data_IF_231793837871
#
_entry.id   IF_231793837871
#
_cell.length_a   1.000
_cell.length_b   1.000
_cell.length_c   1.000
_cell.angle_alpha   90.00
_cell.angle_beta   90.00
_cell.angle_gamma   90.00
#
_symmetry.space_group_name_H-M   'P 1'
#
loop_
_entity.id
_entity.type
_entity.pdbx_description
1 polymer ?
#
# COMPACT_ATOMS: atom_id res chain seq x y z
N UNK A 1 -28.66 5.26 -0.92
CA UNK A 1 -28.82 6.36 -2.53
C UNK A 1 -27.78 7.18 -1.87
N UNK A 2 -26.72 7.49 -3.25
CA UNK A 2 -26.04 8.67 -3.29
C UNK A 2 -26.23 9.61 -2.85
N UNK A 3 -25.31 9.98 -1.30
CA UNK A 3 -25.57 11.41 -1.01
C UNK A 3 -24.08 12.28 -1.29
N UNK A 4 -24.56 13.37 -1.72
CA UNK A 4 -23.11 14.32 -2.13
C UNK A 4 -22.66 14.40 -0.93
N UNK A 5 -23.55 14.86 0.36
CA UNK A 5 -23.11 16.17 1.67
C UNK A 5 -22.39 14.75 2.17
N UNK A 6 -22.82 13.41 2.15
CA UNK A 6 -22.16 12.64 3.42
C UNK A 6 -20.54 12.07 2.51
N UNK A 7 -20.49 12.21 1.09
CA UNK A 7 -19.25 12.12 0.52
C UNK A 7 -18.47 13.16 0.81
N UNK A 8 -18.90 14.43 0.89
CA UNK A 8 -18.17 15.19 0.96
C UNK A 8 -17.57 15.78 2.00
N UNK A 9 -18.68 15.31 3.59
CA UNK A 9 -18.41 15.05 4.67
C UNK A 9 -16.73 14.42 5.27
N UNK A 10 -17.53 13.00 4.45
CA UNK A 10 -16.08 11.85 4.44
C UNK A 10 -14.75 12.47 3.46
N UNK A 11 -14.74 13.56 2.86
CA UNK A 11 -13.60 13.96 2.03
C UNK A 11 -12.96 14.69 3.31
N UNK A 12 -14.04 16.08 3.57
CA UNK A 12 -13.55 16.91 4.92
C UNK A 12 -12.87 16.52 5.73
N UNK A 13 -13.26 15.10 6.74
CA UNK A 13 -12.88 14.40 7.49
C UNK A 13 -10.90 13.93 7.20
N UNK A 14 -11.57 13.59 5.64
CA UNK A 14 -10.19 12.41 5.63
C UNK A 14 -8.98 14.40 5.19
N UNK A 15 -8.94 15.36 4.69
CA UNK A 15 -8.47 16.60 4.76
C UNK A 15 -8.16 17.18 6.07
N UNK A 16 -9.40 17.35 7.29
CA UNK A 16 -9.13 17.32 8.58
C UNK A 16 -7.99 16.57 9.05
N UNK A 17 -8.05 15.66 8.93
CA UNK A 17 -6.70 14.11 9.23
C UNK A 17 -5.41 14.74 8.53
N UNK A 18 -5.27 15.12 7.32
CA UNK A 18 -3.90 14.82 6.56
C UNK A 18 -3.48 16.72 7.17
N UNK A 19 -4.29 17.38 7.75
CA UNK A 19 -3.88 19.12 8.62
C UNK A 19 -3.53 19.10 9.18
N UNK A 20 -4.27 18.34 10.45
CA UNK A 20 -4.04 18.16 12.12
C UNK A 20 -3.31 17.45 12.44
N UNK A 21 -2.83 16.29 12.17
CA UNK A 21 -2.57 14.71 12.65
C UNK A 21 -0.83 15.27 12.02
N UNK A 22 -0.15 14.89 13.46
CA UNK A 22 1.12 15.68 13.29
C UNK A 22 1.64 14.17 13.54
N UNK A 23 3.50 14.03 13.91
CA UNK A 23 4.35 13.32 14.42
C UNK A 23 3.64 12.62 15.80
N UNK A 24 3.55 14.07 16.44
CA UNK A 24 3.42 13.79 17.72
C UNK A 24 2.03 13.44 18.48
N UNK A 25 1.03 12.48 17.38
CA UNK A 25 -0.09 11.98 18.09
C UNK A 25 0.44 10.51 18.19
N UNK A 26 0.21 10.18 19.38
CA UNK A 26 0.21 8.36 19.54
C UNK A 26 0.11 7.43 18.69
N UNK A 27 0.56 6.90 18.18
CA UNK A 27 -0.31 5.67 17.51
C UNK A 27 -0.16 3.94 17.91
N UNK A 28 -1.42 3.75 18.43
CA UNK A 28 -2.60 3.84 17.72
C UNK A 28 -3.06 4.35 18.44
N UNK A 29 -4.00 5.55 17.97
CA UNK A 29 -4.75 6.52 19.02
C UNK A 29 -6.42 6.64 18.01
N UNK A 30 -7.01 6.81 18.92
CA UNK A 30 -8.82 7.07 18.64
C UNK A 30 -8.62 8.40 17.35
N UNK A 31 -7.79 9.47 17.36
CA UNK A 31 -7.87 10.04 16.09
C UNK A 31 -7.80 9.56 14.72
N UNK A 32 -7.29 8.04 14.72
CA UNK A 32 -7.04 7.24 13.38
C UNK A 32 -8.36 6.58 12.78
N UNK A 33 -9.77 7.15 13.99
CA UNK A 33 -11.01 6.51 13.31
C UNK A 33 -11.33 7.88 12.70
N UNK A 34 -11.08 8.87 12.59
CA UNK A 34 -11.72 9.72 11.60
C UNK A 34 -11.37 9.86 10.53
N UNK A 35 -10.23 9.50 9.73
CA UNK A 35 -9.60 9.42 8.19
C UNK A 35 -10.33 7.75 7.49
N UNK A 36 -10.46 7.32 8.94
CA UNK A 36 -11.09 5.85 8.62
C UNK A 36 -12.73 5.77 8.57
N UNK A 37 -13.28 6.75 9.35
CA UNK A 37 -14.75 6.91 8.92
C UNK A 37 -15.12 7.71 7.44
N UNK A 38 -14.19 8.75 7.54
CA UNK A 38 -14.28 9.66 6.30
C UNK A 38 -14.07 8.86 4.99
N UNK A 39 -12.91 7.72 5.05
CA UNK A 39 -12.95 6.90 3.82
C UNK A 39 -14.23 5.99 3.66
N UNK A 40 -14.43 5.70 4.98
CA UNK A 40 -16.12 4.98 4.77
C UNK A 40 -17.08 5.70 4.32
N UNK A 41 -17.58 6.61 4.52
CA UNK A 41 -18.49 7.62 4.06
C UNK A 41 -18.13 7.77 2.77
N UNK A 42 -17.03 8.40 1.88
CA UNK A 42 -16.63 7.95 0.50
C UNK A 42 -17.23 6.72 -0.25
N UNK A 43 -16.34 5.75 0.64
CA UNK A 43 -16.99 4.58 -0.03
C UNK A 43 -18.32 3.93 -0.17
N UNK A 44 -19.57 4.29 1.10
CA UNK A 44 -20.96 3.90 0.44
C UNK A 44 -21.57 4.99 0.15
N UNK A 45 -21.24 6.23 0.17
CA UNK A 45 -22.14 7.09 -0.18
C UNK A 45 -21.65 7.82 -1.40
N UNK A 46 -20.38 7.37 -2.24
CA UNK A 46 -19.51 8.15 -3.55
C UNK A 46 -19.65 7.20 -4.05
N UNK A 47 -20.42 7.96 -5.21
CA UNK A 47 -21.20 7.35 -6.54
C UNK A 47 -20.32 8.51 -7.83
N UNK A 48 -20.43 8.06 -9.06
CA UNK A 48 -20.20 8.77 -10.23
C UNK A 48 -20.46 10.24 -10.36
N UNK A 49 -21.61 10.45 -9.78
CA UNK A 49 -22.41 11.64 -9.46
C UNK A 49 -21.79 12.43 -8.53
N UNK A 50 -21.37 12.15 -7.68
CA UNK A 50 -20.81 12.68 -6.45
C UNK A 50 -19.72 13.73 -6.88
N UNK A 51 -19.63 14.95 -6.17
CA UNK A 51 -18.51 15.90 -6.61
C UNK A 51 -17.25 15.16 -5.88
N UNK A 52 -17.44 14.35 -4.77
CA UNK A 52 -16.63 13.64 -4.49
C UNK A 52 -15.56 12.83 -5.08
N UNK A 53 -16.32 11.73 -5.93
CA UNK A 53 -16.26 11.18 -6.76
C UNK A 53 -15.43 11.60 -7.81
N UNK A 54 -16.06 12.04 -8.53
CA UNK A 54 -15.46 13.68 -9.86
C UNK A 54 -14.04 13.95 -9.57
N UNK A 55 -14.04 14.53 -8.56
CA UNK A 55 -12.43 15.19 -7.65
C UNK A 55 -11.53 13.67 -7.99
N UNK A 56 -12.09 12.88 -6.94
CA UNK A 56 -10.93 11.62 -6.71
C UNK A 56 -10.55 10.98 -7.71
N UNK A 57 -11.54 11.12 -8.86
CA UNK A 57 -11.23 10.15 -10.44
C UNK A 57 -10.02 10.55 -11.46
N UNK A 58 -10.13 11.86 -11.05
CA UNK A 58 -9.04 12.44 -11.92
C UNK A 58 -7.69 12.05 -12.25
N UNK A 59 -7.50 11.83 -13.88
CA UNK A 59 -6.35 11.22 -14.23
C UNK A 59 -5.30 11.43 -12.79
N UNK A 60 -4.85 12.59 -13.01
CA UNK A 60 -3.79 13.03 -12.19
C UNK A 60 -3.93 12.13 -11.10
N UNK A 61 -4.57 12.67 -9.99
CA UNK A 61 -5.00 11.53 -8.91
C UNK A 61 -5.01 10.52 -8.56
N UNK A 62 -5.20 9.79 -9.36
CA UNK A 62 -5.32 8.01 -9.87
C UNK A 62 -3.78 7.87 -10.55
N UNK A 63 -3.29 8.68 -11.19
CA UNK A 63 -2.04 8.24 -11.59
C UNK A 63 -0.69 8.43 -10.67
N UNK A 64 -1.45 9.57 -9.40
CA UNK A 64 -0.37 9.87 -8.47
C UNK A 64 -0.42 8.72 -7.49
N UNK A 65 -1.19 8.07 -7.37
CA UNK A 65 -2.06 6.94 -6.49
C UNK A 65 -1.16 5.69 -6.69
N UNK A 66 -1.34 5.53 -8.48
CA UNK A 66 -1.06 3.81 -9.11
C UNK A 66 0.84 4.29 -8.73
N UNK A 67 1.51 5.60 -9.07
CA UNK A 67 3.21 5.70 -8.98
C UNK A 67 3.37 5.18 -7.47
N UNK A 68 2.59 5.77 -6.88
CA UNK A 68 2.73 5.80 -5.29
C UNK A 68 2.87 3.98 -4.51
N UNK A 69 1.83 3.48 -4.78
CA UNK A 69 2.06 2.53 -4.65
C UNK A 69 3.49 1.82 -5.22
N UNK A 70 4.22 1.63 -6.23
CA UNK A 70 5.26 1.04 -6.83
C UNK A 70 6.25 1.99 -6.03
N UNK A 71 6.31 3.16 -5.81
CA UNK A 71 7.11 3.61 -5.05
C UNK A 71 7.34 3.83 -3.46
N UNK A 72 6.36 2.67 -3.21
CA UNK A 72 5.93 2.51 -0.97
C UNK A 72 6.91 0.87 -1.53
N UNK A 73 7.12 -0.04 -2.58
CA UNK A 73 7.47 -1.40 -2.81
C UNK A 73 9.01 -0.85 -2.96
N UNK A 74 9.62 -0.05 -3.49
CA UNK A 74 11.05 0.13 -3.90
C UNK A 74 11.69 1.32 -3.09
N UNK A 75 11.08 2.30 -2.04
CA UNK A 75 12.05 3.00 -1.45
C UNK A 75 12.41 2.89 -0.15
N UNK A 76 11.53 1.83 0.62
CA UNK A 76 11.83 0.81 1.63
C UNK A 76 13.25 -0.13 1.63
N UNK A 77 13.08 -0.59 0.64
CA UNK A 77 13.81 -1.98 0.33
C UNK A 77 15.24 -0.94 -0.12
N UNK A 78 15.23 -0.32 -0.80
CA UNK A 78 16.81 0.91 -1.11
C UNK A 78 17.27 1.51 -0.05
N UNK A 79 16.72 1.96 0.90
CA UNK A 79 16.63 2.66 1.87
C UNK A 79 17.56 1.99 3.34
N UNK A 80 16.98 0.76 3.35
CA UNK A 80 17.08 -0.66 4.07
C UNK A 80 18.51 -0.97 3.66
N UNK A 81 18.85 -1.26 2.65
CA UNK A 81 19.62 -1.81 2.50
C UNK A 81 21.26 -1.08 2.63
N UNK A 82 20.41 0.68 2.09
CA UNK A 82 21.77 1.68 2.64
C UNK A 82 22.07 1.52 3.80
N UNK A 83 21.08 1.66 5.26
CA UNK A 83 20.75 1.37 6.28
C UNK A 83 22.30 0.30 6.49
N UNK A 84 21.96 -0.99 6.21
CA UNK A 84 22.63 -2.23 6.76
C UNK A 84 23.77 -2.07 5.94
N UNK A 85 24.40 -1.74 4.68
CA UNK A 85 25.70 -0.94 4.21
C UNK A 85 26.54 -0.36 4.85
N UNK A 86 25.57 0.61 5.55
CA UNK A 86 26.10 2.12 6.26
C UNK A 86 26.95 1.41 8.08
N UNK A 87 28.06 1.40 8.15
CA UNK A 87 28.42 0.64 9.60
C UNK A 87 27.82 2.69 10.62
N UNK A 88 28.27 3.60 9.82
CA UNK A 88 27.57 5.12 10.69
C UNK A 88 26.33 5.79 9.78
N UNK A 89 25.78 6.26 10.48
CA UNK A 89 24.33 7.09 9.92
C UNK A 89 24.60 7.29 8.45
N UNK A 90 24.24 6.64 7.60
CA UNK A 90 23.84 7.12 5.62
C UNK A 90 23.52 8.65 5.56
N UNK A 91 24.71 9.24 4.46
CA UNK A 91 25.06 11.03 4.26
C UNK A 91 23.39 11.08 3.89
N UNK A 92 23.34 12.44 3.77
CA UNK A 92 22.00 12.88 3.68
C UNK A 92 21.95 12.60 1.80
N UNK A 93 22.97 13.61 1.36
CA UNK A 93 22.99 12.98 -0.23
C UNK A 93 22.71 12.04 -0.87
N UNK A 94 23.37 10.64 -0.37
CA UNK A 94 22.83 9.35 -0.88
C UNK A 94 21.78 9.31 -0.54
N UNK A 95 20.85 9.03 0.59
CA UNK A 95 19.51 9.04 0.95
C UNK A 95 18.54 10.16 0.22
N UNK A 96 18.85 10.97 -0.63
CA UNK A 96 17.96 11.96 -1.26
C UNK A 96 18.33 10.68 -2.53
N UNK A 97 19.62 11.07 -3.26
CA UNK A 97 20.01 9.91 -4.34
C UNK A 97 18.83 8.49 -4.46
N UNK A 98 19.01 7.98 -3.06
CA UNK A 98 18.33 6.78 -3.29
C UNK A 98 16.72 6.59 -3.28
N UNK A 99 16.49 7.97 -2.77
CA UNK A 99 14.69 8.37 -2.85
C UNK A 99 14.45 8.45 -4.69
N UNK A 100 15.35 9.53 -4.70
CA UNK A 100 14.94 9.61 -6.33
C UNK A 100 15.43 8.80 -7.45
N UNK A 101 16.21 7.72 -7.28
CA UNK A 101 16.47 5.83 -7.46
C UNK A 101 15.20 5.58 -7.23
N UNK A 102 14.63 5.30 -6.32
CA UNK A 102 13.11 4.83 -5.74
C UNK A 102 11.97 4.91 -6.38
N UNK A 103 11.75 6.58 -6.73
CA UNK A 103 10.84 7.34 -7.54
C UNK A 103 10.93 6.85 -8.92
N UNK A 104 11.95 6.71 -9.77
CA UNK A 104 12.98 6.20 -11.07
C UNK A 104 12.30 4.99 -10.88
N UNK A 105 12.72 4.00 -10.46
CA UNK A 105 12.28 2.88 -10.46
C UNK A 105 10.51 2.26 -9.97
N UNK A 106 10.06 3.33 -9.63
CA UNK A 106 8.54 3.24 -9.81
C UNK A 106 8.12 3.80 -10.70
N UNK A 107 8.26 4.50 -11.21
CA UNK A 107 7.67 4.55 -12.50
C UNK A 107 7.90 3.83 -13.89
N UNK A 108 9.61 3.28 -13.78
CA UNK A 108 9.55 2.19 -14.77
C UNK A 108 8.97 1.10 -14.52
N UNK A 109 8.59 0.34 -12.64
CA UNK A 109 7.86 -0.69 -12.64
C UNK A 109 6.52 -0.53 -12.46
N UNK A 110 5.91 0.51 -12.60
CA UNK A 110 4.42 1.06 -12.91
C UNK A 110 4.24 1.26 -14.45
N UNK A 111 5.05 1.25 -15.16
CA UNK A 111 5.01 1.21 -16.89
C UNK A 111 5.47 0.32 -17.09
N UNK A 112 6.26 -0.45 -16.99
CA UNK A 112 6.60 -2.37 -17.15
C UNK A 112 5.60 -3.08 -16.86
N UNK A 113 5.57 -3.19 -15.70
CA UNK A 113 5.42 -4.16 -14.52
C UNK A 113 3.48 -3.71 -14.12
N UNK A 114 3.23 -2.57 -13.90
CA UNK A 114 2.12 -2.63 -13.64
C UNK A 114 0.79 -2.24 -14.12
N UNK A 115 1.05 -1.78 -15.20
CA UNK A 115 0.36 -1.34 -15.96
C UNK A 115 0.00 -2.33 -17.40
N UNK A 116 0.55 -3.45 -17.85
CA UNK A 116 0.43 -4.41 -18.54
C UNK A 116 -0.28 -5.42 -17.68
N UNK A 117 0.20 -5.90 -16.51
CA UNK A 117 -0.58 -6.77 -16.05
C UNK A 117 -2.04 -6.19 -15.44
N UNK A 118 -2.58 -4.96 -15.14
CA UNK A 118 -3.39 -4.25 -15.06
C UNK A 118 -4.39 -4.02 -16.41
N UNK A 119 -4.19 -3.79 -17.22
CA UNK A 119 -4.36 -3.82 -18.74
C UNK A 119 -4.85 -5.43 -19.26
N UNK A 120 -4.14 -6.42 -18.78
CA UNK A 120 -4.30 -7.82 -19.52
C UNK A 120 -4.67 -8.59 -18.56
N UNK A 121 -5.27 -8.18 -17.74
CA UNK A 121 -6.33 -9.07 -16.75
C UNK A 121 -7.00 -9.86 -17.41
N UNK A 122 -6.56 -11.04 -17.85
CA UNK A 122 -7.29 -12.32 -18.40
C UNK A 122 -7.75 -12.82 -16.92
N UNK A 123 -8.58 -13.19 -17.00
CA UNK A 123 -9.18 -13.94 -15.28
C UNK A 123 -8.15 -14.97 -15.42
N UNK A 124 -8.18 -15.94 -16.49
CA UNK A 124 -6.92 -17.39 -16.25
C UNK A 124 -5.61 -17.20 -15.83
N UNK A 125 -5.07 -15.80 -15.73
CA UNK A 125 -3.73 -15.65 -14.75
C UNK A 125 -4.24 -15.31 -13.76
N UNK A 126 -5.42 -14.55 -13.34
CA UNK A 126 -5.38 -14.50 -12.00
C UNK A 126 -5.75 -15.38 -11.13
N UNK A 127 -6.60 -16.34 -11.69
CA UNK A 127 -6.97 -17.47 -11.22
C UNK A 127 -5.28 -18.39 -10.67
N UNK A 128 -4.56 -18.70 -11.99
CA UNK A 128 -3.73 -19.65 -11.73
C UNK A 128 -2.44 -18.65 -10.46
N UNK A 129 -2.48 -17.65 -10.57
CA UNK A 129 -1.75 -16.91 -9.54
C UNK A 129 -2.69 -17.50 -8.18
N UNK A 130 -3.84 -17.36 -8.12
CA UNK A 130 -4.68 -17.39 -6.78
C UNK A 130 -4.23 -19.22 -6.26
N UNK A 131 -4.29 -19.91 -7.52
CA UNK A 131 -4.39 -21.39 -6.95
C UNK A 131 -2.50 -21.69 -6.83
N UNK A 132 -1.94 -20.63 -6.95
CA UNK A 132 -0.20 -20.94 -7.06
C UNK A 132 -0.79 -20.23 -5.41
N UNK A 133 -0.55 -19.74 -5.02
CA UNK A 133 -0.57 -18.96 -3.57
C UNK A 133 -1.12 -19.54 -2.21
N UNK A 134 -2.40 -20.26 -2.98
CA UNK A 134 -2.62 -21.27 -2.03
C UNK A 134 -2.16 -22.53 -1.90
N UNK A 135 -1.44 -23.39 -2.90
CA UNK A 135 -0.36 -23.97 -3.02
C UNK A 135 0.95 -24.08 -2.14
N UNK A 136 1.21 -22.83 -2.60
CA UNK A 136 2.88 -22.03 -1.86
C UNK A 136 2.35 -22.21 -0.69
N UNK A 137 0.79 -21.51 0.47
CA UNK A 137 0.50 -21.43 1.54
C UNK A 137 0.42 -23.08 2.15
N UNK A 138 -0.23 -23.22 1.41
CA UNK A 138 -0.69 -25.32 2.05
C UNK A 138 0.95 -25.84 2.22
N UNK A 139 1.89 -26.36 0.82
CA UNK A 139 3.55 -25.72 1.06
C UNK A 139 4.01 -26.01 2.34
N UNK A 140 4.06 -24.65 2.59
CA UNK A 140 4.23 -23.62 3.86
C UNK A 140 4.27 -24.60 5.18
N UNK A 141 2.57 -24.29 5.26
CA UNK A 141 1.94 -25.37 6.58
C UNK A 141 2.21 -26.40 6.58
N UNK A 142 2.54 -27.21 5.90
CA UNK A 142 2.92 -28.47 6.17
C UNK A 142 4.04 -28.75 5.99
N UNK A 143 5.24 -28.09 5.55
CA UNK A 143 6.28 -28.17 6.03
C UNK A 143 6.89 -27.76 7.51
N UNK A 144 6.49 -26.71 7.74
CA UNK A 144 6.16 -26.10 9.10
C UNK A 144 5.47 -27.09 9.99
N UNK A 145 4.44 -27.62 10.03
CA UNK A 145 3.61 -29.16 10.57
C UNK A 145 4.75 -30.06 10.68
N UNK A 146 5.04 -30.54 10.06
CA UNK A 146 6.49 -31.64 9.53
C UNK A 146 7.35 -31.45 10.54
N UNK A 147 7.73 -29.52 10.38
CA UNK A 147 9.42 -29.26 11.35
C UNK A 147 8.85 -29.37 13.17
N UNK A 148 7.75 -29.11 12.98
CA UNK A 148 7.40 -29.21 14.25
C UNK A 148 7.24 -30.16 14.81
N UNK A 149 6.32 -31.05 14.37
CA UNK A 149 6.66 -32.94 14.92
C UNK A 149 7.65 -33.26 14.92
N UNK A 150 8.74 -33.13 14.00
CA UNK A 150 9.87 -33.81 14.45
C UNK A 150 11.12 -32.89 15.17
N UNK A 151 11.15 -31.68 15.49
CA UNK A 151 11.44 -31.04 16.54
C UNK A 151 11.45 -31.02 18.19
N UNK A 152 9.76 -31.14 17.82
CA UNK A 152 9.52 -30.83 19.31
C UNK A 152 9.58 -31.64 20.37
N UNK A 153 10.21 -33.37 20.30
CA UNK A 153 10.40 -34.27 21.40
C UNK A 153 11.68 -34.54 21.38
N UNK A 154 12.91 -33.61 21.65
CA UNK A 154 14.02 -33.70 21.49
C UNK A 154 14.31 -32.78 23.03
N UNK A 155 14.07 -31.88 23.14
CA UNK A 155 14.19 -31.00 24.22
C UNK A 155 12.86 -31.10 25.33
N UNK A 156 12.65 -32.24 26.28
CA UNK A 156 12.21 -32.48 27.75
C UNK A 156 13.35 -33.22 28.56
#
# INVERSE_FOLDING_TARGET
>A
MPSTTLSLVGLGLILYSILFFDEDVPFPSLYTLLPVIGTALIVLYGSARTLTARLLSQKVLVGIGLISFSAYLWHQPLLAFARIKSVSSPEWPLMAGLSLLSLVLALFSWKYVEAPFRKRGSMGLRKTIFIASAVASFGFITTGMYGDATDGLRHG
#
